data_IF_139077521059
#
_entry.id   IF_139077521059
#
_cell.length_a   1.000
_cell.length_b   1.000
_cell.length_c   1.000
_cell.angle_alpha   90.00
_cell.angle_beta   90.00
_cell.angle_gamma   90.00
#
_symmetry.space_group_name_H-M   'P 1'
#
loop_
_entity.id
_entity.type
_entity.pdbx_description
1 polymer ?
#
# COMPACT_ATOMS: atom_id res chain seq x y z
N UNK A 1 5.53 -1.79 7.02
CA UNK A 1 6.67 -0.56 7.30
C UNK A 1 7.52 -1.30 7.54
N UNK A 2 9.16 -1.42 7.03
CA UNK A 2 10.93 -1.46 7.77
C UNK A 2 11.47 -0.50 7.92
N UNK A 3 12.07 -0.57 8.29
CA UNK A 3 13.46 0.57 9.14
C UNK A 3 14.75 0.17 8.23
N UNK A 4 15.48 0.48 7.34
CA UNK A 4 16.43 0.17 6.53
C UNK A 4 17.66 0.35 7.14
N UNK A 5 18.29 -0.47 6.90
CA UNK A 5 20.10 -0.58 7.94
C UNK A 5 20.75 0.29 7.47
N UNK A 6 20.73 1.14 5.94
CA UNK A 6 21.57 2.76 5.60
C UNK A 6 20.29 3.97 6.15
N UNK A 7 19.65 4.00 6.80
CA UNK A 7 18.76 5.31 7.15
C UNK A 7 17.26 4.99 6.61
N UNK A 8 16.40 5.86 6.66
CA UNK A 8 15.38 5.74 6.24
C UNK A 8 14.02 5.09 6.40
N UNK A 9 13.19 4.71 5.57
CA UNK A 9 12.20 3.16 5.48
C UNK A 9 11.45 2.85 4.73
N UNK A 10 11.13 1.76 4.39
CA UNK A 10 10.36 1.12 3.10
C UNK A 10 8.98 0.78 3.86
N UNK A 11 7.86 0.61 2.83
CA UNK A 11 6.84 0.80 3.30
C UNK A 11 6.31 -0.48 1.97
N UNK A 12 5.35 -1.55 1.93
CA UNK A 12 4.79 -2.37 0.77
C UNK A 12 3.33 -2.64 1.92
N UNK A 13 2.43 -2.42 0.50
CA UNK A 13 1.18 -3.03 0.53
C UNK A 13 1.31 -3.95 0.26
N UNK A 14 0.19 -5.57 1.18
CA UNK A 14 0.19 -6.35 1.44
C UNK A 14 -0.64 -6.89 0.48
N UNK A 15 -1.87 -6.37 0.37
CA UNK A 15 -2.95 -6.30 -0.78
C UNK A 15 -2.00 -6.53 -2.16
N UNK A 16 -1.15 -5.78 -2.16
CA UNK A 16 -0.81 -4.96 -3.80
C UNK A 16 1.25 -5.58 -3.44
N UNK A 17 1.73 -6.71 -3.28
CA UNK A 17 3.03 -6.87 -3.24
C UNK A 17 4.13 -6.17 -4.08
N UNK A 18 3.52 -6.08 -5.37
CA UNK A 18 4.20 -5.87 -6.43
C UNK A 18 4.63 -3.90 -5.93
N UNK A 19 3.70 -3.54 -5.09
CA UNK A 19 3.66 -2.15 -4.39
C UNK A 19 4.32 -1.96 -3.83
N UNK A 20 5.83 -1.83 -3.57
CA UNK A 20 7.13 -1.35 -2.43
C UNK A 20 7.33 -0.19 -2.94
N UNK A 21 7.76 1.26 -1.54
CA UNK A 21 8.34 2.83 -1.68
C UNK A 21 9.35 2.72 -0.92
N UNK A 22 10.18 3.61 -0.67
CA UNK A 22 10.90 3.83 -0.36
C UNK A 22 10.81 5.82 0.37
N UNK A 23 11.60 5.92 1.50
CA UNK A 23 11.62 7.14 1.69
C UNK A 23 12.73 7.96 3.07
N UNK A 24 13.42 9.05 3.00
CA UNK A 24 13.76 9.24 4.61
C UNK A 24 13.35 9.12 6.02
N UNK A 25 11.80 9.56 5.89
CA UNK A 25 11.10 9.48 6.81
C UNK A 25 9.97 8.68 6.52
N UNK A 26 9.19 8.07 8.03
CA UNK A 26 7.73 7.52 7.32
C UNK A 26 6.64 8.05 6.70
N UNK A 27 6.91 9.44 6.92
CA UNK A 27 5.53 10.08 6.42
C UNK A 27 5.70 10.06 4.88
N UNK A 28 7.45 10.58 4.23
CA UNK A 28 7.47 10.19 3.06
C UNK A 28 7.34 8.77 2.12
N UNK A 29 8.22 7.65 3.02
CA UNK A 29 7.72 6.66 3.02
C UNK A 29 6.20 5.83 2.67
N UNK A 30 5.00 6.56 3.43
CA UNK A 30 4.09 6.55 3.48
C UNK A 30 3.23 7.25 2.70
N UNK A 31 3.72 8.42 2.07
CA UNK A 31 3.62 9.22 1.05
C UNK A 31 3.72 8.64 -0.27
N UNK A 32 4.64 8.03 -0.34
CA UNK A 32 5.59 7.21 -1.94
C UNK A 32 4.49 6.33 -2.00
N UNK A 33 4.30 5.40 -1.57
CA UNK A 33 3.62 4.03 -1.40
C UNK A 33 2.10 4.30 -1.83
N UNK A 34 1.63 5.32 -1.33
CA UNK A 34 0.27 6.35 -1.45
C UNK A 34 -0.17 6.18 -3.11
N UNK A 35 1.32 7.22 -3.52
CA UNK A 35 0.91 7.50 -5.12
C UNK A 35 1.50 6.32 -5.99
N UNK A 36 2.31 5.18 -5.29
CA UNK A 36 2.52 3.90 -6.28
C UNK A 36 1.34 3.53 -6.39
N UNK A 37 0.58 3.23 -5.40
CA UNK A 37 -0.43 2.04 -5.04
C UNK A 37 -1.58 2.95 -5.76
N UNK A 38 -1.49 4.33 -5.82
CA UNK A 38 -2.67 5.07 -6.72
C UNK A 38 -2.24 4.97 -8.72
N UNK A 39 -1.38 5.00 -8.72
CA UNK A 39 -0.50 4.65 -10.45
C UNK A 39 -0.60 3.47 -10.60
N UNK A 40 -0.69 2.42 -9.97
CA UNK A 40 -1.00 1.10 -10.01
C UNK A 40 -2.86 0.72 -10.65
N UNK A 41 -3.15 0.98 -9.37
CA UNK A 41 -4.54 1.04 -9.43
C UNK A 41 -5.56 1.71 -10.70
N UNK A 42 -4.73 2.91 -10.75
CA UNK A 42 -5.21 3.73 -12.42
C UNK A 42 -4.64 2.88 -13.73
N UNK A 43 -3.61 2.34 -13.39
CA UNK A 43 -3.12 1.46 -14.80
C UNK A 43 -3.74 0.25 -14.68
N UNK A 44 -4.61 -0.60 -13.68
CA UNK A 44 -5.24 -1.32 -13.57
C UNK A 44 -6.35 -2.06 -12.75
N UNK A 45 -7.57 -1.53 -13.09
CA UNK A 45 -8.64 -1.00 -12.70
C UNK A 45 -9.04 -2.45 -12.15
N UNK A 46 -9.16 -3.38 -13.23
CA UNK A 46 -9.72 -4.38 -12.52
C UNK A 46 -9.03 -5.43 -11.04
N UNK A 47 -7.85 -4.80 -10.42
CA UNK A 47 -7.44 -5.57 -9.45
C UNK A 47 -8.08 -4.55 -8.92
N UNK A 48 -8.50 -3.19 -8.97
CA UNK A 48 -9.58 -2.42 -7.72
C UNK A 48 -10.41 -3.12 -7.56
N UNK A 49 -11.25 -3.62 -8.52
CA UNK A 49 -12.37 -4.46 -8.14
C UNK A 49 -12.00 -5.65 -7.69
N UNK A 50 -11.03 -6.41 -7.66
CA UNK A 50 -10.87 -7.46 -7.09
C UNK A 50 -10.73 -7.07 -5.71
N UNK A 51 -9.67 -5.87 -5.24
CA UNK A 51 -9.71 -5.96 -3.56
C UNK A 51 -10.80 -5.82 -3.12
N UNK A 52 -11.77 -4.59 -3.95
CA UNK A 52 -13.32 -4.69 -3.42
C UNK A 52 -13.92 -5.84 -2.84
N UNK A 53 -13.57 -6.62 -3.64
CA UNK A 53 -14.56 -7.89 -3.48
C UNK A 53 -13.80 -8.98 -2.37
N UNK A 54 -13.27 -9.04 -1.91
CA UNK A 54 -11.97 -9.25 -0.95
C UNK A 54 -12.63 -9.12 0.16
N UNK A 55 -12.48 -7.75 0.40
CA UNK A 55 -13.11 -6.96 1.74
C UNK A 55 -14.37 -6.98 1.94
N UNK A 56 -15.18 -8.50 2.60
CA UNK A 56 -16.46 -8.06 2.87
C UNK A 56 -16.09 -8.09 4.06
N UNK A 57 -16.70 -6.73 4.56
CA UNK A 57 -16.48 -5.48 5.78
C UNK A 57 -17.85 -6.30 6.80
N UNK A 58 -16.88 -7.11 7.65
CA UNK A 58 -18.08 -7.88 9.19
C UNK A 58 -17.98 -7.30 9.69
N UNK A 59 -18.83 -5.98 9.51
CA UNK A 59 -19.25 -5.73 10.93
C UNK A 59 -19.62 -6.37 11.96
N UNK A 60 -18.68 -6.50 13.32
CA UNK A 60 -19.45 -7.21 14.38
C UNK A 60 -20.15 -5.96 15.51
N UNK A 61 -21.34 -5.88 14.85
CA UNK A 61 -21.98 -5.18 17.05
C UNK A 61 -22.37 -5.81 17.69
N UNK A 62 -21.54 -5.95 18.74
CA UNK A 62 -21.57 -6.52 20.16
C UNK A 62 -22.69 -5.95 20.94
#
# INVERSE_FOLDING_TARGET
MRREEEGGYSAQCLELPGCISEGETREEALENIKEAIMGYLEAFPEEAEKIKEEKELVEIVV
#
